data_IF_203400579274
#
_entry.id   IF_203400579274
#
_cell.length_a   1.000
_cell.length_b   1.000
_cell.length_c   1.000
_cell.angle_alpha   90.00
_cell.angle_beta   90.00
_cell.angle_gamma   90.00
#
_symmetry.space_group_name_H-M   'P 1'
#
loop_
_entity.id
_entity.type
_entity.pdbx_description
1 polymer ?
#
# COMPACT_ATOMS: atom_id res chain seq x y z
N UNK A 1 47.42 6.98 43.78
CA UNK A 1 45.74 6.77 43.25
C UNK A 1 45.39 5.40 42.56
N UNK A 2 44.72 4.83 43.51
CA UNK A 2 44.26 3.23 43.38
C UNK A 2 42.76 3.37 42.29
N UNK A 3 43.00 2.64 41.12
CA UNK A 3 42.44 2.60 40.18
C UNK A 3 41.28 1.73 40.77
N UNK A 4 39.80 2.08 40.97
CA UNK A 4 38.67 0.91 41.41
C UNK A 4 38.46 -0.44 40.71
N UNK A 5 38.62 -1.58 41.14
CA UNK A 5 38.95 -2.83 40.55
C UNK A 5 37.46 -2.90 40.13
N UNK A 6 36.43 -2.33 40.23
CA UNK A 6 35.23 -2.23 39.46
C UNK A 6 35.16 -1.60 38.33
N UNK A 7 35.80 -0.31 38.13
CA UNK A 7 35.90 0.37 37.10
C UNK A 7 36.75 -0.11 35.72
N UNK A 8 37.65 -1.13 36.30
CA UNK A 8 38.47 -1.95 35.51
C UNK A 8 38.00 -3.25 34.82
N UNK A 9 37.04 -3.58 36.01
CA UNK A 9 36.03 -4.65 35.46
C UNK A 9 34.91 -4.39 34.44
N UNK A 10 34.70 -3.11 34.59
CA UNK A 10 33.39 -2.25 33.83
C UNK A 10 34.15 -1.94 32.04
N UNK A 11 36.05 -1.55 32.38
CA UNK A 11 36.46 -1.63 30.94
C UNK A 11 36.63 -2.89 30.43
N UNK A 12 36.77 -3.67 31.28
CA UNK A 12 37.02 -5.23 30.25
C UNK A 12 35.55 -5.72 29.68
N UNK A 13 34.81 -5.17 30.55
CA UNK A 13 33.17 -5.70 29.76
C UNK A 13 33.02 -4.83 28.89
N UNK A 14 33.36 -3.94 28.66
CA UNK A 14 32.89 -2.58 27.69
C UNK A 14 33.60 -3.30 26.22
N UNK A 15 35.09 -3.91 26.20
CA UNK A 15 35.97 -3.81 25.32
C UNK A 15 35.69 -5.48 24.62
N UNK A 16 35.41 -6.21 25.86
CA UNK A 16 34.84 -7.60 24.93
C UNK A 16 33.52 -7.37 24.13
N UNK A 17 32.90 -6.57 24.84
CA UNK A 17 31.45 -6.30 23.96
C UNK A 17 31.74 -6.19 22.91
N UNK A 18 32.63 -4.57 22.75
CA UNK A 18 32.69 -4.36 21.27
C UNK A 18 33.90 -5.26 20.33
N UNK A 19 34.51 -5.75 21.05
CA UNK A 19 35.07 -7.42 20.40
C UNK A 19 34.46 -8.33 19.53
N UNK A 20 33.45 -8.40 20.20
CA UNK A 20 32.85 -9.71 20.04
C UNK A 20 31.45 -9.20 19.09
N UNK A 21 31.23 -7.84 19.04
CA UNK A 21 30.39 -6.85 18.12
C UNK A 21 31.03 -6.92 16.66
N UNK A 22 32.54 -6.42 16.44
CA UNK A 22 33.40 -6.55 15.73
C UNK A 22 33.59 -7.62 14.92
N UNK A 23 33.63 -8.87 15.46
CA UNK A 23 33.88 -10.27 15.05
C UNK A 23 32.19 -10.94 14.43
N UNK A 24 31.49 -10.20 14.94
CA UNK A 24 30.13 -10.27 13.94
C UNK A 24 30.06 -9.27 12.66
N UNK A 25 30.82 -8.39 12.22
CA UNK A 25 30.77 -8.08 11.07
C UNK A 25 31.98 -8.10 10.62
N UNK A 26 32.67 -9.38 11.17
CA UNK A 26 34.08 -9.44 9.75
C UNK A 26 33.72 -10.71 9.33
N UNK A 27 32.92 -11.57 9.29
CA UNK A 27 32.20 -12.58 8.60
C UNK A 27 30.73 -12.38 7.53
N UNK A 28 30.93 -12.39 6.72
CA UNK A 28 30.55 -12.28 5.51
C UNK A 28 30.73 -12.14 4.16
N UNK A 29 32.01 -13.16 3.77
CA UNK A 29 31.97 -14.00 2.28
C UNK A 29 32.71 -12.58 1.28
N UNK A 30 33.99 -12.10 1.26
CA UNK A 30 34.94 -11.78 0.01
C UNK A 30 36.32 -12.31 0.38
N UNK A 31 37.19 -12.98 -0.26
CA UNK A 31 37.35 -13.23 -2.23
C UNK A 31 37.97 -14.52 -1.85
N UNK A 32 38.65 -15.22 -3.17
CA UNK A 32 39.06 -15.20 -3.99
C UNK A 32 39.66 -15.84 -5.59
N UNK A 33 40.10 -15.73 -5.93
CA UNK A 33 40.34 -16.40 -7.25
C UNK A 33 41.28 -17.85 -8.06
N UNK A 34 40.94 -17.58 -9.16
CA UNK A 34 42.18 -18.36 -10.51
C UNK A 34 40.94 -19.48 -10.78
N UNK A 35 41.76 -20.52 -12.17
CA UNK A 35 42.09 -19.36 -13.35
C UNK A 35 41.69 -20.33 -14.20
N UNK A 36 41.83 -19.26 -15.43
CA UNK A 36 41.18 -19.60 -17.02
C UNK A 36 41.59 -21.52 -17.49
N UNK A 37 40.75 -22.21 -17.97
CA UNK A 37 41.21 -23.21 -18.74
C UNK A 37 40.01 -23.19 -19.66
N UNK A 38 40.52 -22.96 -20.95
CA UNK A 38 39.37 -22.81 -22.80
C UNK A 38 38.84 -24.41 -22.84
N UNK A 39 37.24 -24.50 -22.80
CA UNK A 39 37.06 -25.42 -23.84
C UNK A 39 35.77 -24.77 -25.08
N UNK A 40 35.61 -25.67 -25.92
CA UNK A 40 35.19 -25.17 -27.26
C UNK A 40 33.69 -25.47 -27.06
N UNK A 41 33.24 -24.75 -27.98
CA UNK A 41 31.93 -24.94 -28.71
C UNK A 41 30.59 -25.83 -28.44
N UNK A 42 29.32 -24.48 -28.43
CA UNK A 42 28.68 -25.31 -29.40
C UNK A 42 27.50 -24.28 -29.03
N UNK A 43 27.22 -23.77 -30.64
CA UNK A 43 26.49 -22.49 -30.40
C UNK A 43 24.83 -22.83 -30.61
N UNK A 44 23.89 -22.04 -29.44
CA UNK A 44 22.44 -22.34 -29.57
C UNK A 44 21.91 -20.55 -29.73
N UNK A 45 21.64 -20.62 -30.95
CA UNK A 45 21.07 -19.39 -31.73
C UNK A 45 20.20 -18.74 -30.94
N UNK A 46 20.10 -17.14 -30.41
CA UNK A 46 18.58 -16.92 -29.94
C UNK A 46 18.86 -15.45 -29.70
N UNK A 47 18.60 -15.02 -31.12
CA UNK A 47 18.46 -13.78 -31.95
C UNK A 47 18.27 -12.38 -31.26
N UNK A 48 19.11 -11.67 -31.17
CA UNK A 48 19.50 -10.54 -30.91
C UNK A 48 18.75 -10.03 -31.59
N UNK A 49 17.06 -9.55 -31.01
CA UNK A 49 16.45 -8.65 -32.00
C UNK A 49 16.75 -7.01 -31.42
N UNK A 50 17.51 -6.41 -32.66
CA UNK A 50 17.13 -4.70 -32.24
C UNK A 50 16.24 -4.06 -31.83
N UNK A 51 16.41 -3.68 -31.28
CA UNK A 51 15.81 -2.62 -30.26
C UNK A 51 15.00 -1.22 -31.08
N UNK A 52 14.01 -1.86 -31.99
CA UNK A 52 13.38 -0.56 -32.24
C UNK A 52 12.39 0.17 -31.75
N UNK A 53 13.49 1.58 -31.50
CA UNK A 53 12.51 2.30 -31.11
C UNK A 53 10.97 2.08 -31.52
N UNK A 54 9.90 1.97 -30.71
CA UNK A 54 8.97 1.40 -30.83
C UNK A 54 8.01 2.91 -30.85
N UNK A 55 6.70 2.49 -31.80
CA UNK A 55 6.55 4.23 -31.96
C UNK A 55 5.45 4.74 -30.75
N UNK A 56 5.08 3.16 -29.84
CA UNK A 56 4.58 3.95 -28.55
C UNK A 56 5.60 4.36 -27.24
N UNK A 57 5.34 5.09 -26.69
CA UNK A 57 6.53 5.84 -26.07
C UNK A 57 6.77 5.10 -24.28
N UNK A 58 7.01 5.80 -23.33
CA UNK A 58 7.48 5.12 -22.29
C UNK A 58 6.07 4.21 -21.74
N UNK A 59 5.18 3.74 -21.91
CA UNK A 59 4.12 3.42 -22.09
C UNK A 59 4.42 1.77 -22.19
N UNK A 60 3.69 1.16 -21.23
CA UNK A 60 3.99 -0.73 -21.28
C UNK A 60 2.66 -0.55 -21.28
N UNK A 61 1.95 -2.04 -22.27
CA UNK A 61 0.97 -3.31 -22.33
C UNK A 61 0.36 -2.95 -20.36
N UNK A 62 -0.52 -3.49 -20.26
CA UNK A 62 -0.66 -3.77 -19.08
C UNK A 62 -0.82 -5.32 -18.77
N UNK A 63 0.07 -5.72 -17.55
CA UNK A 63 0.62 -7.45 -17.42
C UNK A 63 -1.20 -8.07 -17.96
N UNK A 64 -0.56 -9.80 -17.42
CA UNK A 64 -1.90 -10.11 -17.33
C UNK A 64 -2.65 -9.85 -16.06
N UNK A 65 -4.36 -10.05 -16.28
CA UNK A 65 -5.04 -9.65 -14.71
C UNK A 65 -4.50 -11.29 -14.12
N UNK A 66 -4.51 -11.09 -13.34
CA UNK A 66 -3.73 -11.82 -12.12
C UNK A 66 -5.59 -13.14 -11.30
N UNK A 67 -5.21 -14.03 -11.78
CA UNK A 67 -7.13 -14.61 -10.92
C UNK A 67 -6.50 -14.47 -9.33
N UNK A 68 -7.65 -14.45 -8.79
CA UNK A 68 -7.84 -14.84 -7.22
C UNK A 68 -6.81 -16.57 -6.79
N UNK A 69 -6.24 -16.83 -6.22
CA UNK A 69 -5.71 -17.97 -6.19
C UNK A 69 -6.19 -18.39 -4.77
N UNK A 70 -6.63 -17.81 -3.68
CA UNK A 70 -7.00 -17.57 -2.35
C UNK A 70 -8.60 -18.89 -2.34
N UNK A 71 -9.07 -19.91 -1.67
CA UNK A 71 -10.21 -20.53 -1.49
C UNK A 71 -11.01 -19.46 -0.65
N UNK A 72 -12.15 -19.13 -0.79
CA UNK A 72 -12.91 -19.16 0.13
C UNK A 72 -13.29 -20.14 1.28
N UNK A 73 -12.87 -19.49 2.50
CA UNK A 73 -12.69 -20.57 3.71
C UNK A 73 -14.25 -20.73 4.53
N UNK A 74 -15.33 -21.83 4.00
CA UNK A 74 -16.44 -22.12 4.39
C UNK A 74 -16.19 -21.99 6.30
N UNK A 75 -17.41 -21.30 6.96
CA UNK A 75 -17.00 -21.81 8.02
C UNK A 75 -18.12 -23.09 8.28
N UNK A 76 -17.62 -24.35 8.58
CA UNK A 76 -18.88 -25.19 9.13
C UNK A 76 -19.67 -24.44 10.27
N UNK A 77 -21.19 -24.54 10.14
CA UNK A 77 -22.41 -23.69 10.54
C UNK A 77 -21.91 -24.06 12.30
N UNK A 78 -21.52 -23.44 13.11
CA UNK A 78 -21.69 -23.33 14.37
C UNK A 78 -23.17 -22.91 14.73
N UNK A 79 -23.75 -23.03 15.40
CA UNK A 79 -25.17 -22.66 15.48
C UNK A 79 -25.39 -21.46 16.45
N UNK A 80 -23.94 -20.97 17.46
CA UNK A 80 -24.57 -19.66 17.79
C UNK A 80 -22.91 -18.61 17.56
N UNK A 81 -22.92 -17.99 17.75
CA UNK A 81 -21.80 -16.53 17.89
C UNK A 81 -21.29 -16.16 18.94
N UNK A 82 -20.32 -16.74 19.35
CA UNK A 82 -19.47 -16.52 20.45
C UNK A 82 -19.44 -14.77 20.87
N UNK A 83 -19.38 -14.46 20.07
CA UNK A 83 -20.03 -12.42 20.99
C UNK A 83 -19.35 -11.59 19.68
N UNK A 84 -19.17 -10.66 19.87
CA UNK A 84 -19.06 -9.59 18.55
C UNK A 84 -17.91 -9.34 18.54
N UNK A 85 -16.88 -8.74 17.68
CA UNK A 85 -15.71 -8.05 16.89
C UNK A 85 -15.94 -6.59 16.42
N UNK A 86 -16.00 -5.11 17.17
CA UNK A 86 -15.66 -3.88 16.51
C UNK A 86 -14.82 -3.25 16.59
N UNK A 87 -14.66 -2.50 15.81
CA UNK A 87 -13.88 -1.65 14.96
C UNK A 87 -13.80 -0.37 14.72
N UNK A 88 -13.58 0.52 14.42
CA UNK A 88 -13.14 1.68 13.75
C UNK A 88 -12.41 1.89 12.61
N UNK A 89 -12.84 2.12 11.26
CA UNK A 89 -11.76 2.77 9.97
C UNK A 89 -11.41 3.99 10.40
N UNK A 90 -9.74 4.34 10.22
CA UNK A 90 -8.84 5.59 10.54
C UNK A 90 -8.28 5.76 9.44
N UNK A 91 -7.85 7.44 9.33
CA UNK A 91 -6.45 7.68 8.70
C UNK A 91 -6.63 7.59 7.29
N UNK A 92 -7.17 6.77 6.29
CA UNK A 92 -7.62 6.43 5.14
C UNK A 92 -7.62 5.22 4.43
N UNK A 93 -7.73 5.27 3.08
CA UNK A 93 -8.50 3.83 2.20
C UNK A 93 -7.38 2.82 2.17
N UNK A 94 -6.11 3.07 2.33
CA UNK A 94 -4.65 2.58 2.45
C UNK A 94 -4.87 1.26 4.25
N UNK A 95 -5.35 2.64 4.79
CA UNK A 95 -5.27 1.73 6.44
C UNK A 95 -6.73 1.09 6.60
N UNK A 96 -8.31 1.43 5.88
CA UNK A 96 -9.24 0.80 5.75
C UNK A 96 -9.22 -0.70 5.61
N UNK A 97 -8.21 -0.91 4.39
CA UNK A 97 -8.22 -2.21 4.18
C UNK A 97 -7.40 -3.20 4.65
N UNK A 98 -6.00 -2.77 5.24
CA UNK A 98 -5.65 -3.80 6.47
C UNK A 98 -6.20 -3.90 7.55
N UNK A 99 -6.77 -2.66 8.20
CA UNK A 99 -8.07 -2.96 9.55
C UNK A 99 -8.88 -3.88 9.27
N UNK A 100 -9.53 -3.74 7.82
CA UNK A 100 -10.51 -4.67 8.01
C UNK A 100 -10.30 -6.23 7.58
N UNK A 101 -8.85 -6.52 7.25
CA UNK A 101 -8.42 -7.65 7.01
C UNK A 101 -7.60 -8.18 8.52
N UNK A 102 -7.58 -7.39 8.86
CA UNK A 102 -7.19 -8.11 10.77
C UNK A 102 -8.10 -8.35 11.33
N UNK A 103 -9.18 -7.25 11.14
CA UNK A 103 -10.77 -7.77 11.94
C UNK A 103 -11.28 -8.89 11.54
N UNK A 104 -10.89 -9.50 9.95
CA UNK A 104 -11.85 -10.27 9.63
C UNK A 104 -11.09 -11.80 9.75
N UNK A 105 -10.09 -11.71 9.94
CA UNK A 105 -8.88 -12.66 10.38
C UNK A 105 -9.58 -13.25 12.08
N UNK A 106 -8.97 -12.04 13.18
CA UNK A 106 -9.77 -12.21 14.44
C UNK A 106 -10.94 -12.68 14.59
N UNK A 107 -11.90 -12.20 13.73
CA UNK A 107 -13.44 -12.63 13.84
C UNK A 107 -13.13 -14.11 13.47
N UNK A 108 -13.35 -14.74 12.35
CA UNK A 108 -12.61 -15.91 12.04
C UNK A 108 -12.10 -17.06 13.23
N UNK A 109 -10.99 -16.49 13.36
CA UNK A 109 -10.65 -17.84 14.54
C UNK A 109 -11.50 -17.57 15.92
N UNK A 110 -11.97 -16.65 16.54
CA UNK A 110 -12.71 -16.27 17.64
C UNK A 110 -14.02 -16.67 17.36
N UNK A 111 -14.69 -17.25 16.13
CA UNK A 111 -15.75 -17.52 15.79
C UNK A 111 -16.83 -16.39 16.23
N UNK A 112 -16.42 -15.44 16.07
CA UNK A 112 -16.85 -13.74 16.47
C UNK A 112 -17.85 -13.59 15.16
N UNK A 113 -19.22 -12.55 15.37
CA UNK A 113 -19.61 -12.03 14.99
C UNK A 113 -19.08 -10.45 14.72
N UNK A 114 -18.61 -10.18 13.25
CA UNK A 114 -17.90 -9.02 13.07
C UNK A 114 -18.85 -8.15 12.85
N UNK A 115 -18.84 -6.74 13.12
CA UNK A 115 -19.57 -5.71 13.33
C UNK A 115 -18.85 -4.73 12.22
N UNK A 116 -19.87 -4.46 11.26
CA UNK A 116 -19.56 -3.18 10.28
C UNK A 116 -19.27 -2.01 11.09
N UNK A 117 -17.95 -1.40 10.61
CA UNK A 117 -17.42 -0.65 11.38
C UNK A 117 -17.94 1.29 10.85
N UNK A 118 -17.48 2.02 11.95
CA UNK A 118 -17.93 3.37 11.39
C UNK A 118 -16.54 3.72 10.88
N UNK A 119 -16.00 5.07 9.95
CA UNK A 119 -14.92 5.27 10.11
C UNK A 119 -14.65 6.85 10.61
N UNK A 120 -13.63 6.56 10.81
CA UNK A 120 -13.49 7.84 11.67
C UNK A 120 -11.99 9.16 11.29
N UNK A 121 -11.97 10.27 11.47
CA UNK A 121 -11.12 11.20 10.75
C UNK A 121 -10.25 11.48 11.86
N UNK A 122 -9.50 12.59 11.63
CA UNK A 122 -8.35 13.11 12.55
C UNK A 122 -8.93 14.18 13.55
N UNK A 123 -9.77 14.84 13.08
CA UNK A 123 -10.29 15.64 13.83
C UNK A 123 -11.80 14.99 14.75
N UNK A 124 -11.69 15.37 16.18
CA UNK A 124 -12.82 15.22 17.35
C UNK A 124 -14.08 15.64 17.06
N UNK A 125 -15.11 14.18 16.59
CA UNK A 125 -16.13 14.37 15.96
C UNK A 125 -16.48 14.25 14.55
N UNK A 126 -15.05 13.57 14.06
CA UNK A 126 -15.00 13.65 12.75
C UNK A 126 -15.45 12.22 12.41
N UNK A 127 -16.76 11.52 12.18
CA UNK A 127 -17.03 10.65 11.60
C UNK A 127 -18.11 10.17 10.95
N UNK A 128 -18.45 8.88 9.87
CA UNK A 128 -18.85 8.95 9.10
C UNK A 128 -19.42 7.35 9.10
N UNK A 129 -20.64 6.87 8.75
CA UNK A 129 -21.32 5.83 8.17
C UNK A 129 -20.01 5.33 7.33
N UNK A 130 -20.12 3.94 7.14
CA UNK A 130 -19.46 2.86 6.29
C UNK A 130 -20.33 2.90 4.99
N UNK A 131 -21.65 3.19 4.80
CA UNK A 131 -22.11 2.94 3.56
C UNK A 131 -21.94 4.55 2.82
N UNK A 132 -21.26 5.22 3.87
CA UNK A 132 -21.36 7.00 3.07
C UNK A 132 -20.19 6.57 1.92
N UNK A 133 -19.30 6.30 2.47
CA UNK A 133 -17.85 5.57 1.53
C UNK A 133 -17.90 4.32 0.56
N UNK A 134 -18.26 3.16 1.06
CA UNK A 134 -17.84 2.01 0.79
C UNK A 134 -19.41 1.21 0.57
N UNK A 135 -19.57 0.20 -0.39
CA UNK A 135 -20.44 -0.66 -0.42
C UNK A 135 -20.63 -1.81 0.33
N UNK A 136 -21.78 -1.51 1.39
CA UNK A 136 -21.94 -2.55 2.12
C UNK A 136 -22.38 -3.81 2.38
N UNK A 137 -23.22 -3.76 0.45
CA UNK A 137 -23.67 -5.35 0.09
C UNK A 137 -22.63 -6.27 0.06
N UNK A 138 -21.89 -5.43 -1.23
CA UNK A 138 -20.54 -5.77 -1.42
C UNK A 138 -19.34 -6.66 -0.40
N UNK A 139 -19.65 -5.73 0.79
CA UNK A 139 -18.90 -6.26 2.26
C UNK A 139 -19.60 -7.31 2.49
N UNK A 140 -20.66 -7.28 3.16
CA UNK A 140 -21.40 -8.36 3.72
C UNK A 140 -21.52 -10.25 2.55
N UNK A 141 -22.11 -9.51 1.06
CA UNK A 141 -21.55 -11.07 0.54
C UNK A 141 -20.45 -11.54 0.30
N UNK A 142 -19.27 -10.62 -0.02
CA UNK A 142 -18.10 -10.91 -0.01
C UNK A 142 -17.53 -12.03 1.38
N UNK A 143 -17.82 -11.69 2.77
CA UNK A 143 -17.96 -12.23 3.55
C UNK A 143 -18.57 -13.58 3.96
N UNK A 144 -19.61 -13.72 2.90
CA UNK A 144 -20.67 -14.43 3.63
C UNK A 144 -19.96 -16.57 3.94
N UNK A 145 -20.13 -16.99 4.33
CA UNK A 145 -19.98 -18.15 4.54
C UNK A 145 -18.05 -18.08 5.56
N UNK A 146 -17.30 -17.37 5.20
CA UNK A 146 -16.30 -16.34 5.85
C UNK A 146 -16.13 -15.90 7.54
N UNK A 147 -17.21 -15.12 7.72
CA UNK A 147 -17.53 -14.72 9.50
C UNK A 147 -19.36 -14.03 9.13
N UNK A 148 -19.56 -14.06 10.40
CA UNK A 148 -20.81 -13.77 10.22
C UNK A 148 -20.59 -11.85 10.38
N UNK A 149 -21.81 -11.25 9.82
CA UNK A 149 -21.55 -9.94 9.73
C UNK A 149 -22.87 -9.17 10.04
N UNK A 150 -22.87 -8.13 11.18
CA UNK A 150 -24.15 -7.30 11.43
C UNK A 150 -23.83 -6.09 11.01
N UNK A 151 -25.10 -5.75 10.58
CA UNK A 151 -24.94 -4.54 9.57
C UNK A 151 -25.48 -3.29 11.14
N UNK A 152 -25.87 -3.58 11.84
CA UNK A 152 -26.17 -2.57 12.94
C UNK A 152 -25.54 -2.70 14.19
N UNK A 153 -24.75 -1.59 15.04
CA UNK A 153 -24.16 -2.03 16.45
C UNK A 153 -24.77 -2.32 17.72
N UNK A 154 -24.47 -3.21 18.19
CA UNK A 154 -25.15 -3.93 19.07
C UNK A 154 -24.80 -3.33 20.43
N UNK A 155 -25.93 -3.70 20.98
CA UNK A 155 -25.96 -2.92 22.47
C UNK A 155 -25.37 -3.65 23.51
N UNK A 156 -23.83 -3.28 23.89
CA UNK A 156 -22.68 -4.02 24.43
C UNK A 156 -22.51 -3.29 25.55
N UNK A 157 -22.71 -4.16 26.60
CA UNK A 157 -22.59 -3.43 28.00
C UNK A 157 -21.29 -3.24 28.34
N UNK A 158 -20.67 -2.01 29.01
CA UNK A 158 -19.22 -1.47 29.39
C UNK A 158 -18.26 -2.40 30.00
N UNK A 159 -18.92 -3.33 30.66
CA UNK A 159 -18.69 -4.57 31.76
C UNK A 159 -18.06 -5.65 30.84
N UNK A 160 -18.48 -5.85 29.93
CA UNK A 160 -18.81 -6.93 29.03
C UNK A 160 -17.53 -6.46 27.02
N UNK A 161 -17.17 -5.84 27.67
CA UNK A 161 -15.99 -5.24 26.57
C UNK A 161 -14.49 -4.67 27.00
N UNK A 162 -13.71 -5.63 25.64
CA UNK A 162 -12.68 -4.90 25.86
C UNK A 162 -11.66 -4.71 24.87
N UNK A 163 -10.98 -3.14 25.33
CA UNK A 163 -10.41 -2.76 23.58
C UNK A 163 -8.70 -3.61 23.74
N UNK A 164 -8.66 -4.22 22.95
CA UNK A 164 -7.49 -4.57 21.89
C UNK A 164 -6.61 -4.28 21.18
N UNK A 165 -5.67 -4.05 21.26
CA UNK A 165 -4.55 -3.33 20.21
C UNK A 165 -3.66 -4.67 19.60
N UNK A 166 -4.17 -4.87 18.03
CA UNK A 166 -3.60 -5.78 16.86
C UNK A 166 -2.65 -5.01 16.12
N UNK A 167 -1.79 -5.83 15.84
CA UNK A 167 -0.72 -5.25 15.09
C UNK A 167 -1.27 -5.50 13.41
N UNK A 168 -1.41 -4.64 12.62
CA UNK A 168 -1.33 -4.80 11.04
C UNK A 168 -0.59 -6.11 10.72
N UNK A 169 -1.38 -6.49 9.98
CA UNK A 169 -0.95 -8.28 9.52
C UNK A 169 -0.93 -9.71 10.54
N UNK A 170 -2.17 -9.01 11.11
CA UNK A 170 -2.12 -9.85 13.13
C UNK A 170 -1.88 -11.31 12.16
N UNK A 171 -1.34 -12.49 13.18
CA UNK A 171 -1.34 -14.00 12.98
C UNK A 171 -2.08 -14.29 13.81
N UNK A 172 -1.87 -15.83 13.32
CA UNK A 172 -3.20 -16.91 14.19
C UNK A 172 -1.84 -17.13 16.08
N UNK A 173 -1.03 -16.97 15.86
CA UNK A 173 -0.63 -17.22 17.49
C UNK A 173 -0.42 -16.00 18.02
N UNK A 174 -0.52 -14.31 17.30
CA UNK A 174 -0.68 -13.68 17.81
C UNK A 174 -2.21 -13.39 18.75
N UNK A 175 -3.28 -13.77 17.75
CA UNK A 175 -4.73 -14.16 18.25
C UNK A 175 -4.84 -15.17 19.35
N UNK A 176 -3.83 -16.33 19.54
CA UNK A 176 -4.38 -17.14 20.50
C UNK A 176 -3.42 -16.43 22.05
N UNK A 177 -2.59 -16.10 21.92
CA UNK A 177 -1.34 -15.64 22.89
C UNK A 177 -2.03 -14.35 23.56
N UNK A 178 -2.64 -13.43 22.64
CA UNK A 178 -3.14 -12.09 23.51
C UNK A 178 -4.97 -11.76 23.37
N UNK A 179 -5.71 -12.53 22.87
CA UNK A 179 -6.88 -12.18 22.12
C UNK A 179 -7.83 -12.92 23.12
N UNK A 180 -7.94 -14.63 22.28
CA UNK A 180 -8.47 -15.48 22.72
C UNK A 180 -8.92 -15.35 24.18
N UNK A 181 -7.99 -15.52 25.10
CA UNK A 181 -8.37 -15.48 26.69
C UNK A 181 -9.34 -13.80 27.13
N UNK A 182 -8.85 -13.34 26.48
CA UNK A 182 -9.40 -11.70 26.51
C UNK A 182 -11.08 -11.79 26.22
N UNK A 183 -11.24 -12.40 25.20
CA UNK A 183 -12.45 -12.45 24.11
C UNK A 183 -13.27 -13.87 25.01
N UNK A 184 -13.16 -14.58 25.54
CA UNK A 184 -13.56 -15.70 26.03
C UNK A 184 -14.32 -15.44 27.43
N UNK A 185 -13.23 -14.10 28.32
CA UNK A 185 -13.45 -13.49 28.99
C UNK A 185 -14.64 -12.36 29.27
N UNK A 186 -14.55 -12.12 28.10
CA UNK A 186 -15.57 -10.58 28.23
C UNK A 186 -16.44 -10.93 27.05
N UNK A 187 -16.53 -11.59 26.03
CA UNK A 187 -17.67 -11.77 24.87
C UNK A 187 -17.56 -11.01 24.04
N UNK A 188 -17.03 -9.57 23.84
CA UNK A 188 -16.87 -8.59 22.88
C UNK A 188 -15.55 -8.08 22.84
N UNK A 189 -15.21 -7.87 21.90
CA UNK A 189 -14.38 -7.04 22.09
C UNK A 189 -13.91 -5.74 20.59
N UNK A 190 -12.81 -4.55 21.42
CA UNK A 190 -12.83 -3.44 20.26
C UNK A 190 -11.83 -3.98 19.86
N UNK A 191 -11.51 -3.62 18.63
CA UNK A 191 -9.74 -3.60 17.85
C UNK A 191 -9.51 -2.36 17.78
N UNK A 192 -8.32 -1.88 18.02
CA UNK A 192 -7.59 -0.64 17.53
C UNK A 192 -6.14 -0.94 17.01
N UNK A 193 -6.30 -1.14 15.65
CA UNK A 193 -5.07 -1.52 14.82
C UNK A 193 -4.04 -0.55 14.77
N UNK A 194 -2.65 -1.05 15.10
CA UNK A 194 -1.47 -0.13 15.03
C UNK A 194 -0.56 -0.94 13.74
N UNK A 195 -0.06 0.12 13.47
CA UNK A 195 1.07 -0.33 12.01
C UNK A 195 2.68 -0.25 12.57
N UNK A 196 2.90 -1.14 13.20
CA UNK A 196 4.47 -1.04 13.57
C UNK A 196 5.88 -0.77 12.48
N UNK A 197 5.32 -1.38 11.11
CA UNK A 197 5.88 -1.75 9.60
C UNK A 197 4.86 -1.42 8.85
N UNK A 198 5.25 -0.45 7.78
CA UNK A 198 4.56 -0.51 6.17
C UNK A 198 4.87 -1.81 5.05
N UNK A 199 5.25 -2.75 5.99
CA UNK A 199 5.71 -3.99 5.61
C UNK A 199 4.92 -4.88 4.39
N UNK A 200 4.49 -4.99 3.39
CA UNK A 200 3.57 -5.13 2.71
C UNK A 200 4.62 -6.73 2.21
N UNK A 201 5.21 -7.22 2.34
CA UNK A 201 6.29 -8.05 1.22
C UNK A 201 5.56 -9.58 1.96
N UNK A 202 5.09 -10.33 1.08
CA UNK A 202 5.11 -11.80 0.96
C UNK A 202 5.79 -12.26 1.87
N UNK A 203 5.29 -13.49 2.92
CA UNK A 203 5.71 -14.07 3.71
C UNK A 203 6.53 -15.75 2.83
N UNK A 204 7.36 -16.58 3.40
CA UNK A 204 7.70 -17.61 2.68
C UNK A 204 6.85 -18.77 1.87
N UNK A 205 5.48 -19.01 3.17
CA UNK A 205 4.36 -19.78 3.13
C UNK A 205 3.36 -19.26 2.98
N UNK A 206 2.48 -19.89 2.16
CA UNK A 206 1.13 -19.33 2.52
C UNK A 206 0.63 -20.04 3.23
N UNK A 207 -0.30 -19.56 4.51
CA UNK A 207 -1.27 -20.55 5.52
C UNK A 207 -2.68 -20.09 4.87
N UNK A 208 -3.58 -20.91 5.29
CA UNK A 208 -5.41 -20.68 5.49
C UNK A 208 -5.20 -19.28 5.93
N UNK A 209 -5.02 -19.26 7.28
CA UNK A 209 -5.34 -17.66 7.31
C UNK A 209 -4.89 -16.44 6.09
N UNK A 210 -3.74 -16.49 5.44
CA UNK A 210 -3.57 -15.67 4.11
C UNK A 210 -4.60 -16.19 3.24
N UNK A 211 -5.37 -16.95 3.09
CA UNK A 211 -6.38 -17.25 2.20
C UNK A 211 -7.75 -16.04 2.84
N UNK A 212 -7.76 -15.76 4.56
CA UNK A 212 -8.82 -15.13 4.36
C UNK A 212 -8.29 -13.88 4.64
N UNK A 213 -7.00 -13.30 5.22
CA UNK A 213 -6.35 -11.85 4.67
C UNK A 213 -6.62 -11.84 3.50
N UNK A 214 -6.17 -12.36 2.71
CA UNK A 214 -6.57 -12.20 0.58
C UNK A 214 -7.89 -11.89 0.66
N UNK A 215 -8.74 -12.37 1.09
CA UNK A 215 -10.08 -12.37 1.09
C UNK A 215 -10.25 -10.90 1.26
N UNK A 216 -10.40 -10.96 2.36
CA UNK A 216 -10.87 -9.52 3.36
C UNK A 216 -9.89 -8.40 2.55
N UNK A 217 -8.50 -8.60 2.60
CA UNK A 217 -7.84 -7.22 2.00
C UNK A 217 -8.29 -6.85 0.41
N UNK A 218 -8.55 -8.11 -0.52
CA UNK A 218 -8.32 -7.50 -2.02
C UNK A 218 -9.85 -7.78 -2.37
N UNK A 219 -10.86 -8.44 -1.36
CA UNK A 219 -12.56 -8.64 -2.02
C UNK A 219 -13.45 -8.00 -1.32
N UNK A 220 -13.12 -7.05 -0.30
CA UNK A 220 -14.42 -6.67 0.38
C UNK A 220 -14.63 -5.36 0.39
N UNK A 221 -13.41 -4.48 -0.10
CA UNK A 221 -13.80 -3.02 -0.28
C UNK A 221 -13.99 -2.72 -1.78
N UNK A 222 -14.91 -2.27 -1.51
CA UNK A 222 -15.90 -1.57 -2.95
C UNK A 222 -16.37 0.20 -2.41
N UNK A 223 -16.10 0.92 -3.55
CA UNK A 223 -16.61 2.27 -3.15
C UNK A 223 -17.83 1.85 -3.54
N UNK A 224 -18.74 2.91 -2.62
CA UNK A 224 -19.89 3.05 -2.90
C UNK A 224 -20.59 3.68 -4.50
N UNK A 225 -21.87 3.61 -5.08
CA UNK A 225 -21.96 3.84 -6.34
C UNK A 225 -21.55 5.80 -6.55
N UNK A 226 -21.91 6.35 -5.62
CA UNK A 226 -21.58 7.85 -5.99
C UNK A 226 -20.06 8.19 -6.15
N UNK A 227 -19.44 7.37 -4.74
CA UNK A 227 -17.72 7.87 -5.09
C UNK A 227 -17.45 7.19 -5.88
N UNK A 228 -17.69 6.20 -6.41
CA UNK A 228 -17.08 5.41 -8.11
C UNK A 228 -17.99 5.97 -8.98
N UNK A 229 -18.78 6.71 -9.05
CA UNK A 229 -18.98 7.30 -9.97
C UNK A 229 -18.14 8.75 -10.60
N UNK A 230 -18.07 9.25 -9.48
CA UNK A 230 -16.94 10.78 -9.60
C UNK A 230 -15.34 10.13 -10.00
N UNK A 231 -14.65 9.04 -9.32
CA UNK A 231 -13.64 8.68 -9.82
C UNK A 231 -13.49 8.33 -11.47
N UNK A 232 -14.76 7.46 -11.98
CA UNK A 232 -14.87 7.11 -13.26
C UNK A 232 -14.97 8.34 -13.87
N UNK A 233 -15.41 9.12 -13.37
CA UNK A 233 -15.76 10.18 -14.36
C UNK A 233 -14.40 11.27 -14.76
N UNK A 234 -14.10 11.69 -13.42
CA UNK A 234 -12.65 11.72 -13.01
C UNK A 234 -11.64 11.51 -14.27
N UNK A 235 -11.48 9.78 -14.09
CA UNK A 235 -10.52 8.79 -14.94
C UNK A 235 -10.76 8.94 -16.48
N UNK A 236 -12.23 9.17 -17.01
CA UNK A 236 -12.51 9.38 -17.88
C UNK A 236 -12.69 10.85 -18.52
N UNK A 237 -12.40 11.89 -18.17
CA UNK A 237 -11.64 12.52 -18.08
C UNK A 237 -9.97 13.00 -18.30
N UNK A 238 -9.42 12.53 -17.51
CA UNK A 238 -8.23 12.18 -17.73
C UNK A 238 -7.66 11.76 -19.11
N UNK A 239 -8.21 10.26 -19.25
CA UNK A 239 -8.11 9.48 -20.14
C UNK A 239 -8.71 10.60 -21.90
N UNK A 240 -9.70 10.94 -21.84
CA UNK A 240 -9.99 12.37 -22.80
C UNK A 240 -9.02 13.36 -23.48
N UNK A 241 -8.72 14.16 -22.10
CA UNK A 241 -7.47 15.22 -22.13
C UNK A 241 -6.17 14.27 -22.71
N UNK A 242 -6.01 12.80 -22.56
CA UNK A 242 -4.78 11.95 -22.82
C UNK A 242 -5.10 11.53 -24.10
N UNK A 243 -5.62 12.72 -24.72
CA UNK A 243 -5.88 11.49 -26.55
C UNK A 243 -4.42 11.55 -27.46
N UNK A 244 -3.53 12.10 -27.42
CA UNK A 244 -2.18 12.16 -27.71
C UNK A 244 -1.07 10.59 -27.45
N UNK A 245 -1.66 10.30 -26.06
CA UNK A 245 -1.06 9.10 -25.48
C UNK A 245 -1.99 8.30 -25.52
N UNK A 246 -2.98 8.12 -26.81
CA UNK A 246 -3.84 6.76 -26.80
C UNK A 246 -4.85 6.90 -25.13
N UNK A 247 -4.91 7.74 -24.86
CA UNK A 247 -5.88 8.01 -23.39
C UNK A 247 -4.78 7.79 -22.29
N UNK A 248 -3.61 7.31 -22.10
CA UNK A 248 -2.73 7.16 -20.88
C UNK A 248 -2.41 8.19 -19.85
N UNK A 249 -2.63 7.69 -19.11
CA UNK A 249 -2.49 8.94 -18.35
C UNK A 249 -1.11 8.66 -16.73
N UNK A 250 -0.63 9.10 -16.27
CA UNK A 250 0.43 9.27 -14.95
C UNK A 250 -0.02 9.36 -14.04
N UNK A 251 -0.49 8.93 -12.83
CA UNK A 251 -0.80 9.55 -11.64
C UNK A 251 0.82 9.40 -10.59
N UNK A 252 0.69 10.29 -9.66
CA UNK A 252 1.38 10.66 -8.97
C UNK A 252 1.24 11.30 -7.82
N UNK A 253 1.44 10.20 -6.34
CA UNK A 253 1.32 10.35 -5.16
C UNK A 253 2.48 11.48 -4.18
N UNK A 254 1.93 12.69 -4.74
CA UNK A 254 3.26 13.53 -4.08
C UNK A 254 2.35 14.13 -2.65
N UNK A 255 1.26 14.17 -2.00
CA UNK A 255 0.93 14.32 -0.83
C UNK A 255 1.81 15.45 -0.33
N UNK A 256 2.30 16.92 -0.27
CA UNK A 256 2.53 17.68 -0.09
C UNK A 256 2.93 18.33 0.86
N UNK A 257 1.64 17.63 2.46
CA UNK A 257 2.00 18.40 3.17
C UNK A 257 2.40 17.15 4.33
N UNK A 258 2.81 15.99 3.92
CA UNK A 258 3.87 14.56 4.00
C UNK A 258 5.22 15.24 3.73
N UNK A 259 5.58 15.49 2.48
CA UNK A 259 6.76 15.76 1.88
C UNK A 259 7.04 17.41 2.78
N UNK A 260 6.22 18.34 2.97
CA UNK A 260 7.12 19.24 4.11
C UNK A 260 7.09 18.70 5.36
N UNK A 261 6.69 18.19 5.81
CA UNK A 261 7.11 17.50 7.51
C UNK A 261 8.18 16.55 7.68
N UNK A 262 9.18 16.96 8.42
CA UNK A 262 10.79 16.40 8.78
C UNK A 262 10.78 14.93 8.84
N UNK A 263 11.82 14.21 7.95
CA UNK A 263 11.77 13.31 7.80
C UNK A 263 12.17 12.81 6.71
N UNK A 264 11.97 13.77 5.49
CA UNK A 264 12.73 13.29 4.07
C UNK A 264 13.99 13.12 4.08
N UNK A 265 14.84 12.82 3.29
CA UNK A 265 16.06 12.62 2.67
C UNK A 265 16.01 12.18 1.63
N UNK A 266 16.68 13.26 0.34
CA UNK A 266 16.79 12.62 -1.22
C UNK A 266 17.49 11.17 -1.22
N UNK A 267 18.48 10.93 -0.21
CA UNK A 267 19.21 9.71 -0.21
C UNK A 267 19.36 8.73 1.15
N UNK A 268 18.00 8.19 1.30
CA UNK A 268 17.89 6.93 2.14
C UNK A 268 19.08 6.67 2.97
N UNK A 269 19.86 7.00 4.18
CA UNK A 269 20.76 5.98 4.77
C UNK A 269 19.73 4.98 5.59
N UNK A 270 19.94 3.89 6.11
CA UNK A 270 19.64 3.04 7.16
C UNK A 270 18.52 4.05 8.08
N UNK A 271 17.02 3.41 7.95
CA UNK A 271 16.08 4.38 8.91
C UNK A 271 15.45 5.41 8.24
N UNK A 272 15.72 6.22 7.32
CA UNK A 272 15.44 7.53 6.44
C UNK A 272 14.29 7.20 5.27
N UNK A 273 13.28 7.93 5.47
CA UNK A 273 12.28 7.56 4.34
C UNK A 273 12.54 8.50 2.70
N UNK A 274 13.19 8.24 1.58
CA UNK A 274 12.91 8.78 0.28
C UNK A 274 11.99 9.61 -0.12
N UNK A 275 12.25 10.38 -0.30
CA UNK A 275 10.87 11.43 -0.70
C UNK A 275 11.61 12.84 -1.84
N UNK A 276 10.78 12.15 -3.20
CA UNK A 276 11.06 13.07 -4.07
C UNK A 276 9.97 14.53 -4.36
N UNK A 277 10.77 15.77 -4.03
CA UNK A 277 10.19 16.69 -4.74
C UNK A 277 9.39 16.71 -6.13
N UNK A 278 8.12 17.74 -6.51
CA UNK A 278 7.49 17.81 -8.05
C UNK A 278 8.12 18.17 -8.56
N UNK A 279 10.01 18.79 -8.92
CA UNK A 279 10.89 18.98 -9.75
C UNK A 279 11.69 17.59 -9.98
N UNK A 280 12.24 16.74 -8.93
CA UNK A 280 12.67 15.84 -8.84
C UNK A 280 11.50 14.63 -9.83
N UNK A 281 10.49 14.43 -9.49
CA UNK A 281 9.84 13.50 -10.50
C UNK A 281 9.17 14.05 -11.75
N UNK A 282 9.12 15.22 -12.01
CA UNK A 282 9.32 16.15 -13.56
C UNK A 282 10.38 15.62 -13.96
N UNK A 283 11.66 15.35 -13.63
CA UNK A 283 13.25 15.61 -13.79
C UNK A 283 13.25 13.65 -14.61
N UNK A 284 12.76 13.34 -13.07
CA UNK A 284 12.66 11.55 -13.62
C UNK A 284 11.76 11.14 -14.91
N UNK A 285 10.79 11.61 -14.47
CA UNK A 285 9.50 11.11 -15.77
C UNK A 285 10.08 11.76 -17.52
N UNK A 286 10.58 12.94 -17.42
CA UNK A 286 11.53 13.30 -19.12
C UNK A 286 12.78 12.57 -18.72
N UNK A 287 12.86 11.71 -18.54
CA UNK A 287 14.68 11.58 -18.41
C UNK A 287 14.37 9.68 -18.85
N UNK A 288 12.92 9.28 -18.46
CA UNK A 288 12.11 7.77 -18.61
C UNK A 288 11.94 7.95 -20.61
N UNK A 289 11.60 9.41 -20.73
CA UNK A 289 10.82 9.47 -22.19
C UNK A 289 9.62 10.13 -22.41
N UNK A 290 8.92 10.21 -21.11
CA UNK A 290 7.64 11.20 -20.89
C UNK A 290 8.01 12.32 -21.78
N UNK A 291 6.66 12.68 -22.68
CA UNK A 291 6.50 13.19 -23.28
C UNK A 291 5.78 15.29 -22.88
N UNK A 292 6.00 16.02 -23.28
CA UNK A 292 5.21 17.21 -22.69
C UNK A 292 3.94 17.38 -22.55
N UNK A 293 3.61 16.21 -23.79
CA UNK A 293 1.50 15.88 -23.89
C UNK A 293 1.20 14.98 -22.65
N UNK A 294 2.21 14.39 -21.98
CA UNK A 294 1.71 13.24 -21.00
C UNK A 294 0.77 14.27 -20.18
N UNK A 295 -0.48 13.04 -19.66
CA UNK A 295 -1.64 13.95 -19.09
C UNK A 295 -1.07 13.46 -17.56
N UNK A 296 -0.65 14.29 -16.20
CA UNK A 296 -0.53 14.00 -15.22
C UNK A 296 -1.61 14.13 -14.54
N UNK A 297 -2.24 13.08 -13.28
CA UNK A 297 -3.16 13.50 -12.15
C UNK A 297 -2.07 13.52 -11.14
N UNK A 298 -2.28 14.33 -9.97
CA UNK A 298 -1.25 14.59 -8.80
C UNK A 298 -2.23 14.59 -7.56
N UNK A 299 -1.97 13.64 -6.57
CA UNK A 299 -2.90 13.47 -5.59
C UNK A 299 -2.99 15.06 -4.50
N UNK A 300 -3.11 15.62 -5.19
CA UNK A 300 -3.35 17.40 -4.42
C UNK A 300 -4.97 17.76 -4.24
N UNK A 301 -5.50 18.00 -3.62
CA UNK A 301 -6.85 18.93 -3.76
C UNK A 301 -6.81 20.31 -4.63
N UNK A 302 -5.64 21.03 -4.42
CA UNK A 302 -6.12 22.29 -5.07
C UNK A 302 -4.58 22.64 -5.69
N UNK A 303 -4.33 23.22 -6.74
CA UNK A 303 -3.13 23.66 -6.94
C UNK A 303 -2.25 24.39 -5.93
N UNK A 304 -1.33 24.11 -5.98
CA UNK A 304 0.21 24.55 -4.81
C UNK A 304 1.07 25.07 -5.88
N UNK A 305 1.91 26.22 -5.38
CA UNK A 305 3.17 26.59 -6.68
C UNK A 305 4.35 25.75 -6.51
N UNK A 306 4.43 24.56 -5.26
CA UNK A 306 5.59 23.49 -5.86
C UNK A 306 5.10 23.07 -7.11
N UNK A 307 3.90 22.36 -7.91
CA UNK A 307 3.64 22.15 -8.73
C UNK A 307 4.04 22.94 -9.82
N UNK A 308 4.62 24.01 -10.08
CA UNK A 308 4.59 24.55 -10.74
C UNK A 308 5.71 24.52 -11.76
N UNK A 309 6.91 23.43 -11.29
CA UNK A 309 8.21 23.06 -12.22
C UNK A 309 7.47 21.30 -12.83
N UNK A 310 6.48 20.40 -12.16
CA UNK A 310 5.87 19.70 -12.34
C UNK A 310 5.04 20.38 -13.99
N UNK A 311 4.35 21.25 -14.01
CA UNK A 311 3.70 22.33 -14.70
C UNK A 311 4.98 22.03 -16.33
N UNK A 312 5.81 23.01 -15.56
CA UNK A 312 6.55 23.23 -16.85
C UNK A 312 7.07 22.17 -17.55
N UNK A 313 7.17 21.09 -17.38
CA UNK A 313 7.17 19.90 -17.60
C UNK A 313 6.45 19.24 -18.39
N UNK A 314 5.30 19.36 -17.87
CA UNK A 314 4.22 18.55 -18.16
C UNK A 314 2.58 19.62 -17.95
N UNK A 315 2.55 20.44 -19.24
CA UNK A 315 1.94 21.48 -19.19
C UNK A 315 0.19 20.94 -18.71
N UNK A 316 -0.41 20.03 -18.93
CA UNK A 316 -1.24 19.07 -18.88
C UNK A 316 -1.43 18.05 -17.32
N UNK A 317 -0.92 18.53 -15.92
CA UNK A 317 -0.61 18.37 -14.82
C UNK A 317 -2.07 18.75 -14.22
N UNK A 318 -3.04 17.85 -13.22
CA UNK A 318 -4.41 17.92 -12.79
C UNK A 318 -4.24 17.93 -11.42
N UNK A 319 -5.30 18.66 -10.73
CA UNK A 319 -5.58 18.18 -9.28
C UNK A 319 -6.72 17.73 -9.07
N UNK A 320 -7.16 17.22 -8.11
CA UNK A 320 -8.74 16.80 -7.69
C UNK A 320 -9.66 18.29 -8.04
N UNK A 321 -9.12 19.18 -7.67
CA UNK A 321 -10.29 20.36 -8.00
C UNK A 321 -10.22 20.70 -9.55
N UNK A 322 -9.49 20.46 -10.51
CA UNK A 322 -9.36 20.52 -11.38
C UNK A 322 -9.71 20.19 -12.35
N UNK A 323 -9.83 18.80 -12.10
CA UNK A 323 -10.16 17.89 -12.83
C UNK A 323 -11.81 16.78 -12.71
N UNK A 324 -12.16 17.09 -11.14
CA UNK A 324 -13.49 16.66 -10.64
C UNK A 324 -14.79 17.56 -11.07
N UNK A 325 -15.97 17.13 -11.95
CA UNK A 325 -17.16 17.99 -12.33
C UNK A 325 -17.49 19.06 -10.90
N UNK A 326 -18.31 19.72 -11.37
CA UNK A 326 -18.36 21.08 -10.64
C UNK A 326 -19.40 20.77 -9.57
N UNK A 327 -20.23 19.92 -10.35
CA UNK A 327 -21.85 19.75 -9.35
C UNK A 327 -21.33 18.50 -7.97
N UNK A 328 -20.22 17.69 -8.02
CA UNK A 328 -19.09 16.81 -7.28
C UNK A 328 -18.74 17.14 -6.44
N UNK A 329 -17.74 19.20 -6.37
CA UNK A 329 -17.04 19.37 -5.53
C UNK A 329 -17.07 19.76 -4.48
N UNK A 330 -18.65 19.90 -4.18
CA UNK A 330 -19.08 20.70 -2.78
C UNK A 330 -18.90 19.06 -1.79
N UNK A 331 -19.45 18.13 -2.13
CA UNK A 331 -19.75 17.02 -1.69
C UNK A 331 -18.35 15.98 -1.50
N UNK A 332 -17.33 16.16 -2.31
CA UNK A 332 -16.05 15.78 -2.13
C UNK A 332 -14.69 16.38 -2.00
N UNK A 333 -14.91 17.58 -2.14
CA UNK A 333 -14.03 18.50 -1.92
C UNK A 333 -13.84 19.39 -0.69
N UNK A 334 -15.33 19.88 -0.55
CA UNK A 334 -15.46 21.17 0.50
C UNK A 334 -16.08 20.32 1.82
N UNK A 335 -16.02 19.49 1.96
CA UNK A 335 -16.72 18.33 3.25
C UNK A 335 -15.75 18.75 4.24
N UNK A 336 -16.29 18.93 5.42
CA UNK A 336 -15.37 19.32 6.69
C UNK A 336 -14.26 18.18 7.12
N UNK A 337 -14.17 17.22 6.13
CA UNK A 337 -13.24 15.83 6.18
C UNK A 337 -12.73 15.82 4.95
N UNK A 338 -11.47 14.99 5.02
CA UNK A 338 -10.59 14.69 3.86
C UNK A 338 -10.93 12.89 3.40
N UNK A 339 -11.52 12.20 3.73
CA UNK A 339 -11.97 10.99 3.51
C UNK A 339 -11.96 10.51 2.33
N UNK A 340 -12.85 11.29 1.68
CA UNK A 340 -13.42 11.12 0.16
C UNK A 340 -12.40 11.31 -0.61
N UNK A 341 -11.56 12.79 -0.51
CA UNK A 341 -10.28 13.50 -1.31
C UNK A 341 -9.29 11.65 -1.11
N UNK A 342 -8.84 11.20 -0.13
CA UNK A 342 -8.32 10.23 0.00
C UNK A 342 -8.46 8.68 -1.15
N UNK A 343 -10.12 8.92 -0.53
CA UNK A 343 -10.25 7.69 -1.40
C UNK A 343 -10.21 7.91 -2.74
N UNK A 344 -10.97 9.04 -3.49
CA UNK A 344 -10.67 9.49 -4.69
C UNK A 344 -9.26 9.09 -5.41
N UNK A 345 -8.53 9.31 -4.58
CA UNK A 345 -7.07 8.84 -4.95
C UNK A 345 -5.86 8.03 -4.47
N UNK A 346 -7.02 7.24 -3.86
CA UNK A 346 -6.25 5.80 -3.69
C UNK A 346 -6.83 4.92 -4.98
N UNK A 347 -8.29 4.97 -5.73
CA UNK A 347 -8.48 4.50 -6.52
C UNK A 347 -7.84 5.35 -8.03
N UNK A 348 -7.94 6.53 -8.27
CA UNK A 348 -7.26 7.14 -9.44
C UNK A 348 -5.92 6.34 -9.69
N UNK A 349 -5.00 6.35 -8.93
CA UNK A 349 -3.96 5.61 -8.48
C UNK A 349 -3.56 4.31 -8.80
N UNK A 350 -4.89 3.82 -8.60
CA UNK A 350 -4.64 2.11 -8.61
C UNK A 350 -5.42 1.69 -9.91
N UNK A 351 -5.93 2.63 -10.89
CA UNK A 351 -6.76 2.47 -12.41
C UNK A 351 -5.60 3.08 -13.30
N UNK A 352 -4.79 4.18 -13.16
CA UNK A 352 -3.60 4.82 -13.89
C UNK A 352 -3.25 4.29 -14.74
N UNK A 353 -2.49 4.33 -15.89
CA UNK A 353 -1.58 3.74 -16.69
C UNK A 353 -0.35 3.38 -15.63
N UNK A 354 0.28 4.68 -15.49
CA UNK A 354 1.68 4.62 -14.67
C UNK A 354 1.03 4.80 -13.66
N UNK A 355 1.68 4.46 -12.13
CA UNK A 355 1.75 4.82 -11.14
C UNK A 355 3.22 5.45 -10.32
N UNK A 356 3.34 6.33 -9.86
CA UNK A 356 4.65 7.52 -9.22
C UNK A 356 4.90 7.74 -7.95
N UNK A 357 5.04 6.69 -6.55
CA UNK A 357 5.58 7.08 -5.06
C UNK A 357 5.88 8.28 -5.50
N UNK A 358 6.03 9.81 -4.78
CA UNK A 358 6.83 10.63 -3.92
C UNK A 358 7.51 10.03 -3.07
N UNK A 359 6.89 9.47 -2.27
CA UNK A 359 7.12 8.92 -0.77
C UNK A 359 6.85 7.52 -0.57
N UNK A 360 7.45 6.33 -0.24
CA UNK A 360 7.38 5.09 0.42
C UNK A 360 6.41 5.07 1.39
N UNK A 361 5.39 4.34 1.57
CA UNK A 361 4.69 4.06 2.81
C UNK A 361 3.17 2.95 2.27
N UNK A 362 2.50 3.30 3.53
CA UNK A 362 1.67 2.45 3.64
C UNK A 362 0.67 2.46 1.78
N UNK A 363 0.25 3.45 1.43
CA UNK A 363 -0.44 4.18 0.15
C UNK A 363 0.12 3.67 -0.78
N UNK A 364 1.30 3.44 -1.15
CA UNK A 364 2.68 3.42 -2.00
C UNK A 364 1.86 1.64 -2.24
N UNK A 365 2.40 1.16 -0.87
CA UNK A 365 2.27 -0.44 -0.85
C UNK A 365 0.96 -0.93 -0.90
N UNK A 366 -0.30 -0.32 -0.64
CA UNK A 366 -1.77 -0.82 -1.29
C UNK A 366 -2.06 -0.75 -2.72
N UNK A 367 -1.71 0.35 -3.10
CA UNK A 367 -1.78 0.53 -4.61
C UNK A 367 -1.09 -0.51 -5.09
N UNK A 368 -0.08 -0.54 -4.89
CA UNK A 368 0.88 -1.38 -5.71
C UNK A 368 0.28 -2.83 -5.57
N UNK A 369 -0.38 -3.31 -3.82
CA UNK A 369 -1.48 -4.65 -4.12
C UNK A 369 -2.67 -4.02 -5.07
N UNK A 370 -3.20 -3.43 -4.91
CA UNK A 370 -4.83 -3.51 -5.98
C UNK A 370 -3.93 -3.27 -7.59
N UNK A 371 -2.72 -2.07 -7.67
CA UNK A 371 -2.20 -2.88 -9.38
C UNK A 371 -1.80 -3.80 -9.85
N UNK A 372 -0.98 -4.46 -8.91
CA UNK A 372 -0.92 -6.10 -9.08
C UNK A 372 -1.81 -7.06 -9.78
N UNK A 373 -3.37 -6.95 -8.49
CA UNK A 373 -4.21 -7.83 -8.86
C UNK A 373 -5.03 -7.39 -10.27
N UNK A 374 -4.87 -6.09 -11.07
CA UNK A 374 -5.62 -5.73 -11.76
C UNK A 374 -4.68 -5.99 -13.73
N UNK A 375 -3.08 -6.30 -13.09
CA UNK A 375 -2.31 -6.18 -14.10
C UNK A 375 -1.75 -4.86 -14.27
N UNK A 376 -2.02 -3.75 -13.42
CA UNK A 376 -1.23 -2.61 -14.10
C UNK A 376 0.08 -2.34 -13.76
N UNK A 377 1.30 -3.63 -13.78
CA UNK A 377 2.01 -3.40 -13.10
C UNK A 377 3.43 -2.23 -13.24
N UNK A 378 2.97 -1.24 -14.26
CA UNK A 378 3.95 -0.53 -14.42
C UNK A 378 3.97 1.01 -13.23
N UNK A 379 4.53 0.93 -12.22
CA UNK A 379 5.01 1.39 -11.03
C UNK A 379 6.09 1.72 -10.91
N UNK A 380 6.50 2.96 -11.65
CA UNK A 380 7.85 3.47 -11.50
C UNK A 380 8.19 4.46 -10.35
N UNK A 381 9.18 3.65 -9.29
CA UNK A 381 9.28 4.73 -8.21
C UNK A 381 10.69 5.54 -8.45
N UNK A 382 10.46 6.66 -8.05
CA UNK A 382 12.09 7.53 -8.32
C UNK A 382 13.48 7.30 -8.07
N UNK A 383 14.00 7.37 -8.53
CA UNK A 383 15.83 7.60 -7.95
C UNK A 383 16.41 8.34 -8.55
N UNK A 384 18.24 8.41 -8.29
CA UNK A 384 18.33 9.41 -8.90
C UNK A 384 19.07 9.18 -10.36
N UNK A 385 18.94 9.28 -11.84
CA UNK A 385 19.61 8.98 -12.76
C UNK A 385 21.03 9.82 -13.01
N UNK A 386 21.64 8.55 -12.95
CA UNK A 386 23.01 9.92 -13.54
C UNK A 386 23.25 9.83 -14.90
N UNK A 387 22.34 9.12 -15.74
CA UNK A 387 22.42 9.46 -17.23
C UNK A 387 21.77 10.16 -17.45
N UNK A 388 21.76 10.70 -18.97
CA UNK A 388 20.93 11.52 -19.50
C UNK A 388 19.56 10.78 -20.01
N UNK A 389 19.60 9.79 -20.22
CA UNK A 389 18.39 8.58 -20.88
C UNK A 389 18.24 7.45 -19.81
N UNK A 390 17.68 7.01 -19.44
CA UNK A 390 17.27 5.48 -18.80
C UNK A 390 16.11 4.71 -18.95
N UNK A 391 16.61 3.41 -18.79
CA UNK A 391 15.09 2.50 -19.49
C UNK A 391 14.26 2.70 -18.36
N UNK A 392 12.63 2.84 -18.49
CA UNK A 392 11.68 2.87 -17.34
C UNK A 392 11.62 1.47 -16.75
N UNK A 393 12.46 0.48 -17.36
CA UNK A 393 12.61 -1.00 -16.60
C UNK A 393 13.01 -1.10 -15.24
N UNK A 394 14.40 -0.57 -15.11
CA UNK A 394 15.48 -0.28 -13.93
C UNK A 394 14.72 0.34 -12.94
N UNK A 395 13.44 0.78 -13.13
CA UNK A 395 12.77 1.93 -12.05
C UNK A 395 11.14 1.21 -11.95
N UNK A 396 10.92 0.03 -12.50
CA UNK A 396 9.89 -0.35 -11.80
C UNK A 396 10.07 -0.85 -10.63
N UNK A 397 9.07 -1.19 -9.57
CA UNK A 397 8.83 -1.05 -7.88
C UNK A 397 9.01 -2.56 -8.10
N UNK A 398 10.18 -2.39 -6.81
CA UNK A 398 10.54 -3.49 -6.34
C UNK A 398 9.85 -4.63 -5.70
N UNK A 399 8.60 -4.02 -5.48
CA UNK A 399 7.22 -5.07 -5.61
C UNK A 399 7.20 -5.82 -6.36
N UNK A 400 6.94 -5.37 -8.02
CA UNK A 400 6.36 -6.37 -9.13
C UNK A 400 7.94 -7.45 -9.33
N UNK A 401 9.40 -6.46 -9.62
CA UNK A 401 10.32 -7.13 -10.58
C UNK A 401 10.76 -8.01 -9.28
N UNK A 402 10.55 -8.39 -8.09
CA UNK A 402 11.02 -9.25 -7.45
C UNK A 402 9.74 -10.21 -7.35
N UNK A 403 8.71 -10.26 -7.72
CA UNK A 403 7.32 -10.55 -7.40
C UNK A 403 7.20 -10.77 -5.46
N UNK A 404 7.44 -9.74 -4.86
CA UNK A 404 7.73 -10.19 -3.18
C UNK A 404 6.53 -9.33 -2.82
N UNK A 405 5.32 -8.60 -3.22
CA UNK A 405 4.28 -8.04 -2.50
C UNK A 405 3.33 -9.29 -2.15
N UNK A 406 2.68 -8.58 -0.74
CA UNK A 406 1.51 -9.73 -0.55
C UNK A 406 0.40 -9.99 -0.74
N UNK A 407 0.18 -9.20 -1.91
CA UNK A 407 -0.74 -9.70 -3.07
C UNK A 407 -0.07 -10.92 -4.16
N UNK A 408 1.08 -10.97 -4.27
CA UNK A 408 1.38 -12.19 -5.30
C UNK A 408 1.20 -13.88 -4.34
N UNK A 409 0.75 -13.26 -3.07
CA UNK A 409 0.55 -14.37 -2.61
C UNK A 409 -1.04 -14.81 -2.29
N UNK A 410 -1.74 -13.67 -2.87
CA UNK A 410 -3.25 -13.89 -3.22
C UNK A 410 -3.47 -14.34 -4.64
N UNK A 411 -2.69 -13.41 -5.46
CA UNK A 411 -3.18 -13.98 -6.70
C UNK A 411 -2.17 -14.68 -7.80
N UNK A 412 -2.73 -15.64 -8.79
CA UNK A 412 -1.96 -16.34 -9.19
C UNK A 412 -2.02 -16.18 -10.91
#
# INVERSE_FOLDING_TARGET
>A
MAVDPRQVLAGVLTVTMFVMLGDMIKRDHFDDPHPAVHDTNKASEHTLASVAKGADGPWKEDGVTLKPCWQKPVLEEADESQGYVTFSLTNGPEYHVSQIADAVVVARQLRATLVIPDIRGSEPGDRRNFDEVYDVDKFVSSLDGVVKVMKSQPRISARNLAVVKVPNRVTEGFIADNIETVFRTKGNIRLVTYFPSVNMKKDKEMTNTDSVACLAMFGTLEPQTEVREVVDSMIDRLKTLSRKSNGQFVAIDLRIDILEKKGCHKNGGSGSKSCYAPQDIALFLKKLGFEKDTTVYVTQTKWHSSLDALKDFFPKTYTKESIMPMENKDKFLNSDTTEFEKVIDYYICSESDVFVPAISGLFYANVAGKRIASGKTQILVPEDIPSSTAAPEEFISSYVTKKNHFAYSCFC
#
